data_IF_008956699025
#
_entry.id   IF_008956699025
#
_cell.length_a   1.000
_cell.length_b   1.000
_cell.length_c   1.000
_cell.angle_alpha   90.00
_cell.angle_beta   90.00
_cell.angle_gamma   90.00
#
_symmetry.space_group_name_H-M   'P 1'
#
loop_
_entity.id
_entity.type
_entity.pdbx_description
1 polymer ?
#
# COMPACT_ATOMS: atom_id res chain seq x y z
N UNK A 1 -2.61 -2.24 0.24
CA UNK A 1 -2.04 -2.57 1.02
C UNK A 1 -2.50 -3.93 2.09
N UNK A 2 -3.54 -3.86 2.20
CA UNK A 2 -4.81 -4.67 2.93
C UNK A 2 -3.99 -6.31 2.90
N UNK A 3 -4.54 -6.89 1.84
CA UNK A 3 -4.33 -8.36 1.43
C UNK A 3 -2.82 -8.62 1.80
N UNK A 4 -1.64 -7.65 1.74
CA UNK A 4 -0.45 -8.12 2.33
C UNK A 4 -0.08 -7.97 3.84
N UNK A 5 -1.11 -6.65 3.97
CA UNK A 5 -1.27 -6.79 5.99
C UNK A 5 -1.86 -7.82 6.85
N UNK A 6 -2.81 -8.12 6.19
CA UNK A 6 -3.46 -9.18 6.54
C UNK A 6 -2.93 -10.51 6.59
N UNK A 7 -2.14 -11.16 5.18
CA UNK A 7 -1.16 -12.49 5.50
C UNK A 7 -0.15 -12.09 6.77
N UNK A 8 0.47 -11.03 6.65
CA UNK A 8 1.43 -10.80 7.67
C UNK A 8 1.19 -11.33 9.27
N UNK A 9 0.15 -10.98 9.65
CA UNK A 9 -0.75 -10.77 10.76
C UNK A 9 -1.19 -12.08 11.12
N UNK A 10 -1.56 -13.23 9.69
CA UNK A 10 -2.28 -14.23 9.43
C UNK A 10 -1.12 -15.49 9.71
N UNK A 11 0.04 -15.38 9.21
CA UNK A 11 0.86 -16.05 9.59
C UNK A 11 2.07 -15.48 10.26
N UNK A 12 2.13 -14.45 11.03
CA UNK A 12 2.67 -14.59 12.46
C UNK A 12 3.98 -13.85 11.90
N UNK A 13 4.11 -13.34 10.47
CA UNK A 13 5.73 -12.82 9.60
C UNK A 13 5.54 -11.50 10.30
N UNK A 14 7.42 -10.94 10.50
CA UNK A 14 7.23 -9.67 10.62
C UNK A 14 6.60 -8.61 9.46
N UNK A 15 6.36 -7.27 9.34
CA UNK A 15 6.10 -6.57 8.51
C UNK A 15 7.04 -6.54 7.27
N UNK A 16 7.22 -6.54 6.09
CA UNK A 16 7.73 -6.16 5.47
C UNK A 16 8.51 -7.97 5.02
N UNK A 17 8.69 -8.86 5.78
CA UNK A 17 9.95 -10.12 5.58
C UNK A 17 8.63 -10.78 4.54
N UNK A 18 8.09 -10.60 4.38
CA UNK A 18 7.24 -11.43 3.15
C UNK A 18 8.35 -12.09 2.24
N UNK A 19 8.29 -12.67 1.10
CA UNK A 19 8.78 -13.84 0.08
C UNK A 19 7.97 -13.81 -0.87
N UNK A 20 9.17 -14.72 -2.08
CA UNK A 20 8.15 -15.15 -3.42
C UNK A 20 7.40 -16.14 -3.06
N UNK A 21 8.26 -17.13 -2.06
CA UNK A 21 7.72 -18.34 -1.67
C UNK A 21 5.77 -18.10 -0.87
N UNK A 22 6.15 -17.08 -0.21
CA UNK A 22 4.36 -16.93 0.32
C UNK A 22 3.44 -16.36 -0.87
N UNK A 23 4.13 -16.17 -2.42
CA UNK A 23 3.02 -15.53 -3.09
C UNK A 23 1.89 -16.38 -3.43
N UNK A 24 1.84 -18.19 -3.64
CA UNK A 24 0.75 -18.63 -3.79
C UNK A 24 -0.28 -18.25 -2.43
N UNK A 25 -0.17 -18.24 -1.52
CA UNK A 25 -0.90 -18.25 -0.17
C UNK A 25 -1.16 -16.80 -0.19
N UNK A 26 -0.61 -15.67 -0.59
CA UNK A 26 -1.01 -14.61 -0.82
C UNK A 26 -2.33 -14.31 -2.11
N UNK A 27 -1.89 -14.92 -3.24
CA UNK A 27 -3.20 -14.85 -4.14
C UNK A 27 -4.11 -15.63 -3.66
N UNK A 28 -4.44 -16.72 -2.39
CA UNK A 28 -5.44 -17.53 -2.10
C UNK A 28 -5.78 -16.87 -1.57
N UNK A 29 -5.27 -15.73 -0.45
CA UNK A 29 -5.97 -14.74 0.69
C UNK A 29 -6.62 -13.21 0.01
N UNK A 30 -6.02 -13.26 -1.27
CA UNK A 30 -6.47 -11.84 -1.81
C UNK A 30 -7.96 -12.35 -2.58
N UNK A 31 -8.08 -13.86 -2.97
CA UNK A 31 -9.64 -14.06 -3.47
C UNK A 31 -10.19 -14.40 -2.64
N UNK A 32 -10.23 -14.82 -1.18
CA UNK A 32 -10.61 -15.07 0.16
C UNK A 32 -11.16 -13.47 0.77
N UNK A 33 -10.62 -12.46 0.24
CA UNK A 33 -10.71 -11.35 0.91
C UNK A 33 -11.36 -10.30 -0.12
N UNK A 34 -11.69 -10.63 -1.34
CA UNK A 34 -12.44 -10.40 -2.45
C UNK A 34 -13.77 -10.98 -2.62
N UNK A 35 -14.27 -12.07 -2.02
CA UNK A 35 -15.22 -12.64 -1.94
C UNK A 35 -15.66 -12.38 -0.52
N UNK A 36 -14.96 -12.28 0.39
CA UNK A 36 -15.96 -11.38 1.64
C UNK A 36 -16.14 -9.94 1.46
N UNK A 37 -15.37 -9.28 1.00
CA UNK A 37 -15.95 -7.71 0.73
C UNK A 37 -16.45 -7.68 -0.49
N UNK A 38 -17.06 -8.13 -1.40
CA UNK A 38 -18.20 -8.81 -2.72
C UNK A 38 -17.47 -7.71 -3.59
N UNK A 39 -16.13 -7.67 -3.84
CA UNK A 39 -15.31 -7.02 -4.21
C UNK A 39 -14.53 -7.77 -5.76
N UNK A 40 -14.62 -7.61 -7.08
CA UNK A 40 -13.80 -8.22 -8.00
C UNK A 40 -12.64 -8.20 -7.72
N UNK A 41 -11.76 -9.69 -8.39
CA UNK A 41 -10.72 -9.66 -7.73
C UNK A 41 -9.63 -8.94 -8.99
N UNK A 42 -10.41 -8.44 -9.52
CA UNK A 42 -9.60 -7.37 -10.84
C UNK A 42 -9.42 -6.27 -10.55
N UNK A 43 -9.82 -5.67 -9.11
CA UNK A 43 -9.28 -4.30 -8.56
C UNK A 43 -8.19 -4.42 -8.27
N UNK A 44 -7.57 -5.53 -8.07
CA UNK A 44 -6.11 -5.87 -7.17
C UNK A 44 -5.28 -6.68 -8.17
N UNK A 45 -4.59 -6.20 -8.68
CA UNK A 45 -3.48 -6.95 -10.21
C UNK A 45 -2.57 -8.08 -9.55
N UNK A 46 -2.49 -9.10 -9.86
CA UNK A 46 -1.15 -9.67 -9.47
C UNK A 46 -0.32 -9.19 -9.60
N UNK A 47 0.14 -8.56 -10.75
CA UNK A 47 1.55 -8.10 -10.92
C UNK A 47 2.02 -7.21 -9.70
N UNK A 48 0.93 -6.26 -8.99
CA UNK A 48 1.23 -5.79 -8.20
C UNK A 48 1.27 -6.18 -6.50
N UNK A 49 0.91 -7.67 -6.34
CA UNK A 49 1.42 -8.46 -5.04
C UNK A 49 2.59 -9.50 -5.38
N UNK A 50 3.14 -9.65 -6.67
CA UNK A 50 4.17 -9.92 -7.08
C UNK A 50 5.01 -9.06 -6.90
N UNK A 51 5.00 -8.02 -6.95
CA UNK A 51 6.27 -6.65 -6.70
C UNK A 51 6.18 -6.71 -4.96
N UNK A 52 5.17 -6.63 -4.40
CA UNK A 52 5.01 -6.24 -2.89
C UNK A 52 5.99 -7.43 -2.72
N UNK A 53 5.58 -8.98 -2.72
CA UNK A 53 6.27 -10.03 -1.93
C UNK A 53 7.75 -10.35 -2.49
N UNK A 54 7.83 -9.30 -3.87
CA UNK A 54 9.38 -9.19 -4.25
C UNK A 54 10.43 -8.09 -3.97
N UNK A 55 9.96 -6.99 -3.61
CA UNK A 55 10.09 -5.92 -2.85
C UNK A 55 10.51 -5.76 -1.50
N UNK A 56 11.64 -6.40 -1.03
CA UNK A 56 11.95 -6.47 0.59
C UNK A 56 12.44 -4.89 0.97
N UNK A 57 13.28 -4.03 0.03
CA UNK A 57 14.33 -3.31 0.29
C UNK A 57 13.38 -1.70 0.44
N UNK A 58 13.23 -0.65 1.49
CA UNK A 58 13.74 0.46 1.43
C UNK A 58 14.14 0.86 -0.38
N UNK A 59 13.74 1.89 -0.84
CA UNK A 59 14.64 2.63 -2.05
C UNK A 59 14.52 3.96 -2.17
N UNK A 60 15.49 4.22 -1.86
CA UNK A 60 16.12 5.88 -1.08
C UNK A 60 15.24 6.48 -2.27
N UNK A 61 15.14 6.57 -3.07
CA UNK A 61 14.43 8.06 -4.20
C UNK A 61 13.14 8.03 -3.71
N UNK A 62 12.45 6.75 -3.21
CA UNK A 62 10.82 6.71 -3.16
C UNK A 62 10.63 7.22 -1.74
N UNK A 63 12.14 6.91 -0.80
CA UNK A 63 11.90 7.76 0.55
C UNK A 63 12.01 9.29 0.36
N UNK A 64 12.59 9.39 -0.11
CA UNK A 64 12.84 11.10 -0.46
C UNK A 64 11.17 11.51 -0.38
N UNK A 65 10.58 10.61 -2.14
CA UNK A 65 9.25 11.27 -2.33
C UNK A 65 7.98 11.30 -0.91
N UNK A 66 7.98 9.95 -0.64
CA UNK A 66 7.40 9.64 0.57
C UNK A 66 7.47 11.07 1.50
N UNK A 67 8.99 10.92 2.15
CA UNK A 67 9.01 11.86 3.09
C UNK A 67 8.83 13.35 2.97
N UNK A 68 9.11 14.03 1.88
CA UNK A 68 8.94 14.97 1.20
C UNK A 68 7.42 15.62 1.23
N UNK A 69 6.78 14.57 1.01
CA UNK A 69 5.14 14.68 0.71
C UNK A 69 4.29 14.70 2.26
N UNK A 70 4.74 13.57 2.98
CA UNK A 70 4.62 13.43 4.26
C UNK A 70 5.24 14.57 5.10
N UNK A 71 6.46 15.77 5.08
CA UNK A 71 6.69 16.47 5.71
C UNK A 71 5.69 17.84 5.71
N UNK A 72 5.58 17.93 4.08
CA UNK A 72 4.95 19.31 4.12
C UNK A 72 3.43 18.74 4.30
N UNK A 73 2.82 17.96 4.37
CA UNK A 73 1.41 17.59 5.32
C UNK A 73 1.70 17.77 6.63
N UNK A 74 2.63 17.58 6.88
CA UNK A 74 3.13 17.69 8.68
C UNK A 74 2.97 19.45 8.97
N UNK A 75 3.15 20.00 7.77
CA UNK A 75 3.55 21.59 8.09
C UNK A 75 2.22 22.03 7.66
N UNK A 76 1.84 21.68 7.01
CA UNK A 76 0.28 22.33 6.35
C UNK A 76 -0.82 21.95 7.74
N UNK A 77 -0.96 20.81 8.29
CA UNK A 77 -1.61 20.56 9.85
C UNK A 77 -1.49 21.61 10.72
N UNK A 78 0.09 21.61 10.87
CA UNK A 78 0.25 22.19 12.83
C UNK A 78 0.43 23.83 12.17
N UNK A 79 0.31 24.55 10.78
CA UNK A 79 0.35 25.72 10.62
C UNK A 79 -0.80 26.24 10.50
N UNK A 80 -1.83 25.40 10.02
CA UNK A 80 -3.19 25.78 9.41
C UNK A 80 -3.55 26.92 8.53
N UNK A 81 -2.53 26.86 7.50
CA UNK A 81 -2.48 27.64 6.34
C UNK A 81 -2.78 27.09 5.30
N UNK A 82 -3.13 25.50 5.04
CA UNK A 82 -3.44 24.67 4.07
C UNK A 82 -4.29 23.67 4.10
N UNK A 83 -4.81 23.56 3.68
CA UNK A 83 -5.89 22.65 3.52
C UNK A 83 -4.99 21.02 3.23
N UNK A 84 -4.88 19.73 4.42
CA UNK A 84 -4.02 18.82 4.54
C UNK A 84 -4.73 18.00 3.02
N UNK A 85 -4.08 16.78 2.52
CA UNK A 85 -5.02 15.95 1.90
C UNK A 85 -5.56 14.71 2.70
N UNK A 86 -6.17 14.41 2.15
CA UNK A 86 -7.73 13.35 2.98
C UNK A 86 -6.88 12.54 3.09
N UNK A 87 -6.62 11.50 4.42
CA UNK A 87 -6.03 10.39 4.75
C UNK A 87 -5.11 9.38 3.59
N UNK A 88 -5.50 9.15 2.32
CA UNK A 88 -4.12 8.58 1.56
C UNK A 88 -4.03 8.92 0.28
N UNK A 89 -1.99 9.14 0.47
CA UNK A 89 -1.27 8.66 -1.08
C UNK A 89 -0.82 7.60 -0.90
N UNK A 90 -0.94 7.43 -2.14
CA UNK A 90 0.08 6.25 -2.83
C UNK A 90 0.85 6.75 -3.92
N UNK A 91 1.60 6.75 -3.84
CA UNK A 91 3.20 6.53 -5.04
C UNK A 91 3.62 5.27 -5.40
N UNK A 92 3.57 5.08 -7.50
CA UNK A 92 3.73 3.64 -7.52
C UNK A 92 5.06 4.46 -8.72
N UNK A 93 6.70 3.86 -8.02
CA UNK A 93 8.01 4.23 -8.62
C UNK A 93 7.71 3.51 -10.14
N UNK A 94 7.07 3.01 -10.52
CA UNK A 94 7.12 2.10 -12.23
C UNK A 94 6.97 3.55 -13.14
N UNK A 95 5.61 3.54 -13.08
CA UNK A 95 4.93 4.53 -13.47
C UNK A 95 5.18 6.40 -13.04
N UNK A 96 5.42 6.41 -12.20
CA UNK A 96 5.53 8.18 -11.15
C UNK A 96 4.38 8.32 -11.12
N UNK A 97 3.48 7.78 -10.66
CA UNK A 97 2.19 8.22 -10.70
C UNK A 97 1.87 8.40 -8.75
N UNK A 98 1.58 9.67 -8.64
CA UNK A 98 0.79 9.98 -7.05
C UNK A 98 -0.54 10.22 -6.99
N UNK A 99 -1.12 8.84 -6.31
CA UNK A 99 -2.75 9.21 -5.81
C UNK A 99 -3.03 9.56 -4.26
N UNK A 100 -4.32 10.81 -4.54
CA UNK A 100 -4.67 11.20 -3.27
C UNK A 100 -5.85 10.37 -3.22
N UNK A 101 -6.37 9.75 -2.45
CA UNK A 101 -7.74 8.82 -2.24
C UNK A 101 -8.22 9.38 -0.98
N UNK A 102 -9.64 9.49 -1.23
CA UNK A 102 -10.25 9.61 0.62
C UNK A 102 -11.29 8.80 0.83
N UNK A 103 -10.69 7.80 1.25
CA UNK A 103 -11.30 6.61 1.87
C UNK A 103 -12.29 6.56 2.85
N UNK A 104 -12.77 7.82 3.43
CA UNK A 104 -13.68 7.67 4.56
C UNK A 104 -15.20 7.55 3.88
N UNK A 105 -15.23 8.00 2.94
CA UNK A 105 -16.34 7.71 1.56
C UNK A 105 -16.52 6.29 0.88
N UNK A 106 -15.86 5.20 1.48
CA UNK A 106 -15.86 3.96 0.68
C UNK A 106 -16.46 2.69 1.35
#
# INVERSE_FOLDING_TARGET
MRVIEEFEDAEGHVPGEICIEDLPMVLKLKKELCEQQSLSESHIPNVLLERLVMGRREFPPVCAIIGGILGQEVIKVISGKRVPLKNFFFFDAMDGKGIVEDISSS
#
